data_IF_000777852842
#
_entry.id   IF_000777852842
#
_cell.length_a   1.000
_cell.length_b   1.000
_cell.length_c   1.000
_cell.angle_alpha   90.00
_cell.angle_beta   90.00
_cell.angle_gamma   90.00
#
_symmetry.space_group_name_H-M   'P 1'
#
loop_
_entity.id
_entity.type
_entity.pdbx_description
1 polymer ?
#
# COMPACT_ATOMS: atom_id res chain seq x y z
N UNK A 1 -20.47 -61.96 1.05
CA UNK A 1 -19.43 -61.88 0.61
C UNK A 1 -19.18 -60.64 0.40
N UNK A 2 -17.87 -59.61 0.56
CA UNK A 2 -17.70 -58.32 -0.14
C UNK A 2 -17.94 -58.04 -1.46
N UNK A 3 -18.32 -57.10 -2.00
CA UNK A 3 -17.33 -56.84 -3.19
C UNK A 3 -17.62 -55.29 -3.48
N UNK A 4 -16.63 -54.58 -2.70
CA UNK A 4 -16.16 -53.31 -3.52
C UNK A 4 -17.18 -51.79 -4.02
N UNK A 5 -16.52 -50.95 -3.23
CA UNK A 5 -16.88 -49.92 -4.06
C UNK A 5 -15.50 -49.01 -3.54
N UNK A 6 -14.80 -48.40 -4.46
CA UNK A 6 -13.98 -47.38 -4.79
C UNK A 6 -14.24 -46.82 -6.15
N UNK A 7 -13.38 -45.21 -6.03
CA UNK A 7 -14.06 -43.77 -5.12
C UNK A 7 -13.98 -43.16 -6.49
N UNK A 8 -14.55 -41.98 -5.43
CA UNK A 8 -14.48 -40.48 -6.54
C UNK A 8 -14.41 -39.24 -5.59
N UNK A 9 -12.83 -39.50 -5.44
CA UNK A 9 -12.10 -38.05 -5.22
C UNK A 9 -13.27 -36.92 -4.35
N UNK A 10 -12.73 -36.87 -3.16
CA UNK A 10 -12.48 -35.04 -2.97
C UNK A 10 -11.87 -34.43 -3.46
N UNK A 11 -12.16 -32.95 -3.88
CA UNK A 11 -11.61 -31.99 -3.68
C UNK A 11 -12.21 -30.90 -4.30
N UNK A 12 -12.75 -29.78 -2.97
CA UNK A 12 -13.25 -28.67 -3.26
C UNK A 12 -12.98 -27.48 -2.21
N UNK A 13 -11.66 -26.73 -1.95
CA UNK A 13 -11.16 -25.97 -1.45
C UNK A 13 -12.30 -24.73 -1.17
N UNK A 14 -13.28 -24.72 -0.60
CA UNK A 14 -14.45 -23.51 -0.45
C UNK A 14 -13.66 -22.25 -0.53
N UNK A 15 -12.97 -21.38 -1.42
CA UNK A 15 -12.59 -19.94 -1.53
C UNK A 15 -13.81 -19.02 -0.65
N UNK A 16 -12.99 -18.74 0.96
CA UNK A 16 -14.17 -18.14 1.56
C UNK A 16 -13.53 -16.99 1.21
N UNK A 17 -14.92 -16.18 0.65
CA UNK A 17 -14.67 -14.95 0.12
C UNK A 17 -14.90 -13.98 1.63
N UNK A 18 -13.88 -13.36 1.75
CA UNK A 18 -13.38 -12.43 2.80
C UNK A 18 -13.68 -11.50 2.48
N UNK A 19 -14.89 -10.88 3.04
CA UNK A 19 -15.82 -9.66 2.42
C UNK A 19 -15.39 -9.15 3.71
N UNK A 20 -14.94 -7.62 4.02
CA UNK A 20 -14.41 -6.85 5.24
C UNK A 20 -15.53 -6.01 5.62
N UNK A 21 -15.37 -6.54 7.28
CA UNK A 21 -16.76 -6.37 7.96
C UNK A 21 -17.33 -4.80 7.47
N UNK A 22 -18.48 -4.55 7.35
CA UNK A 22 -19.56 -3.07 7.01
C UNK A 22 -19.29 -2.31 8.52
N UNK A 23 -18.16 -2.85 9.48
CA UNK A 23 -18.40 -1.68 10.99
C UNK A 23 -16.85 -2.05 11.36
N UNK A 24 -15.76 -2.34 9.72
CA UNK A 24 -14.30 -1.78 9.82
C UNK A 24 -14.24 -0.33 10.17
N UNK A 25 -12.95 0.11 10.89
CA UNK A 25 -13.29 1.59 11.31
C UNK A 25 -12.41 2.23 9.95
N UNK A 26 -11.43 1.32 10.00
CA UNK A 26 -10.76 2.42 8.57
C UNK A 26 -10.23 1.20 7.38
N UNK A 27 -10.56 1.26 5.80
CA UNK A 27 -10.42 0.74 5.27
C UNK A 27 -8.97 0.07 4.52
N UNK A 28 -8.57 1.24 4.72
CA UNK A 28 -6.89 1.30 4.24
C UNK A 28 -5.65 0.30 4.44
N UNK A 29 -6.02 -0.18 5.59
CA UNK A 29 -5.36 -2.26 5.83
C UNK A 29 -5.59 -3.01 4.80
N UNK A 30 -6.50 -2.74 4.06
CA UNK A 30 -7.43 -3.95 3.70
C UNK A 30 -7.39 -3.59 1.90
N UNK A 31 -7.12 -2.25 1.52
CA UNK A 31 -7.35 -1.70 0.00
C UNK A 31 -6.07 -1.14 -0.48
N UNK A 32 -5.00 -0.91 0.45
CA UNK A 32 -4.33 0.45 0.37
C UNK A 32 -2.69 -0.29 0.07
N UNK A 33 -1.67 0.03 -0.95
CA UNK A 33 -0.20 0.05 -0.88
C UNK A 33 0.26 1.74 -1.01
N UNK A 34 0.90 1.54 0.15
CA UNK A 34 1.33 3.20 -0.24
C UNK A 34 3.02 3.16 -0.39
N UNK A 35 3.57 3.42 -1.37
CA UNK A 35 5.29 3.06 -1.85
C UNK A 35 5.73 4.50 -1.00
N UNK A 36 6.70 4.45 -0.80
CA UNK A 36 7.25 5.78 0.07
C UNK A 36 8.82 5.76 -0.99
N UNK A 37 9.41 6.37 -0.81
CA UNK A 37 10.78 6.71 -1.86
C UNK A 37 11.60 5.54 -1.46
N UNK A 38 11.98 5.82 0.08
CA UNK A 38 13.11 5.12 0.06
C UNK A 38 12.78 3.54 -0.05
N UNK A 39 11.56 3.02 -0.41
CA UNK A 39 11.61 1.75 -0.96
C UNK A 39 10.14 1.06 0.29
N UNK A 40 10.30 1.80 1.47
CA UNK A 40 9.05 1.04 1.82
C UNK A 40 7.88 1.36 2.14
N UNK A 41 6.70 0.01 2.08
CA UNK A 41 5.32 0.14 1.76
C UNK A 41 4.55 0.31 3.01
N UNK A 42 3.97 1.17 2.87
CA UNK A 42 2.65 1.31 4.30
C UNK A 42 1.21 1.27 3.81
N UNK A 43 0.16 0.96 4.51
CA UNK A 43 -0.87 0.80 4.28
C UNK A 43 -1.55 2.12 4.36
N UNK A 44 -1.21 3.26 4.50
CA UNK A 44 -1.85 4.96 4.06
C UNK A 44 -0.47 5.67 4.38
N UNK A 45 -0.81 6.94 4.01
CA UNK A 45 0.34 7.79 4.02
C UNK A 45 0.31 8.48 5.51
N UNK A 46 -0.58 8.13 6.67
CA UNK A 46 -0.37 8.37 7.93
C UNK A 46 0.17 7.48 8.56
N UNK A 47 -0.09 6.53 8.57
CA UNK A 47 0.91 5.33 8.83
C UNK A 47 2.22 4.77 8.40
N UNK A 48 2.91 6.20 8.33
CA UNK A 48 4.44 5.64 7.28
C UNK A 48 5.02 5.27 8.94
N UNK A 49 4.46 5.29 10.50
CA UNK A 49 5.71 4.90 11.18
C UNK A 49 5.32 3.48 11.89
N UNK A 50 4.93 2.63 10.65
CA UNK A 50 4.95 0.99 11.04
C UNK A 50 3.97 0.91 9.13
N UNK A 51 5.77 0.98 8.43
CA UNK A 51 5.71 -0.13 7.49
C UNK A 51 5.03 -1.70 7.32
N UNK A 52 4.33 -1.99 6.37
CA UNK A 52 4.30 -3.56 6.01
C UNK A 52 5.00 -4.48 5.64
N UNK A 53 6.03 -3.65 4.59
CA UNK A 53 7.16 -4.18 4.22
C UNK A 53 7.88 -3.05 3.31
N UNK A 54 9.28 -3.89 2.53
CA UNK A 54 9.73 -2.99 2.04
C UNK A 54 10.36 -3.87 0.69
N UNK A 55 10.25 -3.07 -0.70
CA UNK A 55 10.19 -3.44 -1.89
C UNK A 55 11.67 -3.72 -2.21
N UNK A 56 12.44 -3.52 -1.71
CA UNK A 56 14.47 -3.88 -1.95
C UNK A 56 14.25 -5.05 -1.60
N UNK A 57 13.77 -5.91 -0.24
CA UNK A 57 13.90 -7.34 -0.21
C UNK A 57 12.65 -8.22 -0.22
N UNK A 58 11.65 -8.00 -0.48
CA UNK A 58 10.46 -8.44 -0.49
C UNK A 58 10.02 -8.09 -1.76
N UNK A 59 8.90 -9.27 -2.59
CA UNK A 59 8.51 -9.04 -3.66
C UNK A 59 7.24 -8.28 -3.17
N UNK A 60 6.24 -7.94 -4.00
CA UNK A 60 4.84 -6.94 -3.99
C UNK A 60 3.80 -8.21 -3.14
N UNK A 61 4.35 -9.56 -3.34
CA UNK A 61 3.06 -10.27 -2.66
C UNK A 61 2.99 -11.46 -1.62
N UNK A 62 4.54 -11.00 -0.86
CA UNK A 62 5.33 -11.21 0.13
C UNK A 62 5.01 -9.55 1.23
N UNK A 63 4.95 -8.59 0.66
CA UNK A 63 4.18 -7.53 1.29
C UNK A 63 3.32 -7.81 1.75
N UNK A 64 1.74 -8.12 0.78
CA UNK A 64 0.64 -7.36 0.78
C UNK A 64 0.03 -8.83 1.90
N UNK A 65 0.59 -10.04 1.29
CA UNK A 65 -0.33 -11.43 1.95
C UNK A 65 0.91 -11.74 3.53
N UNK A 66 1.79 -10.51 3.65
CA UNK A 66 3.09 -11.22 4.77
C UNK A 66 2.53 -10.86 6.13
N UNK A 67 3.08 -11.07 7.19
CA UNK A 67 2.69 -11.24 8.46
C UNK A 67 2.61 -9.66 8.80
N UNK A 68 3.28 -8.82 8.66
CA UNK A 68 3.03 -7.47 8.90
C UNK A 68 1.91 -7.03 8.15
N UNK A 69 1.61 -6.59 7.25
CA UNK A 69 0.30 -6.81 7.00
C UNK A 69 -0.87 -7.27 7.35
N UNK A 70 -0.90 -8.55 7.30
CA UNK A 70 -1.83 -9.27 8.03
C UNK A 70 -2.03 -8.87 9.81
N UNK A 71 -0.96 -8.73 10.41
CA UNK A 71 -1.11 -8.00 11.93
C UNK A 71 -1.61 -6.86 12.19
N UNK A 72 -1.38 -5.76 11.12
CA UNK A 72 -2.20 -4.79 10.83
C UNK A 72 -3.63 -4.89 10.56
N UNK A 73 -4.01 -5.33 9.81
CA UNK A 73 -5.33 -5.92 9.43
C UNK A 73 -6.17 -6.48 10.36
N UNK A 74 -5.83 -7.78 11.01
CA UNK A 74 -6.16 -8.36 12.20
C UNK A 74 -6.62 -7.16 13.89
N UNK A 75 -5.27 -6.42 13.60
CA UNK A 75 -5.47 -5.14 15.05
C UNK A 75 -6.85 -4.10 14.44
N UNK A 76 -6.70 -3.73 13.18
CA UNK A 76 -8.15 -2.85 12.77
C UNK A 76 -9.04 -3.64 13.28
N UNK A 77 -8.90 -4.72 12.64
CA UNK A 77 -11.00 -5.57 13.04
C UNK A 77 -10.94 -5.57 14.23
N UNK A 78 -10.15 -5.35 15.27
CA UNK A 78 -10.06 -5.51 16.92
C UNK A 78 -10.34 -3.63 16.70
N UNK A 79 -10.42 -2.83 16.23
CA UNK A 79 -10.45 -1.40 16.52
C UNK A 79 -9.19 -1.23 17.17
N UNK A 80 -7.80 -1.94 17.05
CA UNK A 80 -6.42 -1.90 17.37
C UNK A 80 -5.83 -0.47 16.78
N UNK A 81 -5.22 0.41 17.39
CA UNK A 81 -4.64 1.55 16.46
C UNK A 81 -2.97 1.13 16.88
N UNK A 82 -2.19 0.09 17.52
CA UNK A 82 -1.31 0.18 18.21
C UNK A 82 -0.24 0.48 16.85
N UNK A 83 -0.20 -0.50 15.67
CA UNK A 83 0.28 -0.25 14.16
C UNK A 83 0.41 0.73 13.54
N UNK A 84 1.04 2.08 14.20
CA UNK A 84 0.83 2.87 13.36
C UNK A 84 -0.10 4.42 13.11
N UNK A 85 -1.69 3.98 13.89
CA UNK A 85 -2.36 4.28 14.07
C UNK A 85 -3.52 5.12 14.92
N UNK A 86 -2.29 5.36 15.60
CA UNK A 86 -2.30 6.65 17.08
C UNK A 86 -2.96 8.22 16.55
N UNK A 87 -2.51 8.53 15.66
CA UNK A 87 -2.58 10.01 15.20
C UNK A 87 -4.00 9.79 14.52
N UNK A 88 -4.82 9.16 14.07
CA UNK A 88 -6.10 9.16 13.65
C UNK A 88 -7.09 8.41 15.01
N UNK A 89 -6.39 8.06 15.91
CA UNK A 89 -7.08 7.82 17.27
C UNK A 89 -7.18 8.73 17.94
N UNK A 90 -6.09 9.44 18.04
CA UNK A 90 -5.96 10.76 18.71
C UNK A 90 -6.91 11.98 18.40
N UNK A 91 -7.06 11.96 17.17
CA UNK A 91 -8.22 12.55 16.24
C UNK A 91 -9.34 12.74 16.23
N UNK A 92 -10.00 11.10 16.08
CA UNK A 92 -11.33 10.71 16.88
C UNK A 92 -11.30 11.38 17.77
N UNK A 93 -10.46 10.67 19.07
CA UNK A 93 -10.97 11.43 20.99
C UNK A 93 -11.18 12.61 20.82
N UNK A 94 -10.35 13.60 20.11
CA UNK A 94 -10.48 14.98 20.22
C UNK A 94 -11.64 15.48 19.32
N UNK A 95 -12.65 14.64 18.83
CA UNK A 95 -13.94 15.19 17.65
C UNK A 95 -13.36 15.97 16.54
N UNK A 96 -11.80 15.97 16.34
CA UNK A 96 -11.48 17.01 15.40
C UNK A 96 -11.75 16.52 13.67
N UNK A 97 -12.58 15.51 14.06
CA UNK A 97 -12.72 14.84 12.80
C UNK A 97 -11.16 14.06 12.10
N UNK A 98 -11.82 13.16 10.97
CA UNK A 98 -11.43 11.88 10.67
C UNK A 98 -10.82 11.92 8.96
N UNK A 99 -10.20 13.81 8.60
CA UNK A 99 -9.92 13.95 7.30
C UNK A 99 -9.29 12.72 6.38
N UNK A 100 -8.20 12.12 6.81
CA UNK A 100 -7.81 10.51 6.09
C UNK A 100 -8.51 9.42 5.85
N UNK A 101 -9.16 9.61 7.22
CA UNK A 101 -10.34 8.18 7.07
C UNK A 101 -12.01 8.34 6.31
N UNK A 102 -12.16 9.67 5.98
CA UNK A 102 -13.12 9.97 5.25
C UNK A 102 -12.43 9.84 3.56
N UNK A 103 -11.26 10.04 3.57
CA UNK A 103 -10.38 9.98 2.03
C UNK A 103 -10.62 8.39 2.21
N UNK A 104 -10.15 7.59 2.95
CA UNK A 104 -10.03 5.93 2.80
C UNK A 104 -12.23 5.69 2.49
N UNK A 105 -12.35 6.17 3.20
CA UNK A 105 -14.41 6.02 3.29
C UNK A 105 -14.90 5.83 1.63
N UNK A 106 -14.38 7.25 1.62
CA UNK A 106 -14.78 7.33 -0.18
C UNK A 106 -14.88 6.41 -1.06
N UNK A 107 -13.59 5.59 -0.60
CA UNK A 107 -13.86 4.34 -1.80
C UNK A 107 -14.74 3.27 -1.41
N UNK A 108 -15.71 2.74 -2.18
CA UNK A 108 -16.27 1.46 -1.79
C UNK A 108 -15.68 0.58 -1.26
N UNK A 109 -16.07 0.00 -0.13
CA UNK A 109 -15.54 -1.34 0.67
C UNK A 109 -15.18 -2.74 -0.67
N UNK A 110 -13.90 -2.67 0.01
CA UNK A 110 -13.11 -3.84 -0.77
C UNK A 110 -13.78 -4.76 -1.41
N UNK A 111 -13.82 -4.58 -2.76
CA UNK A 111 -14.20 -5.90 -3.49
C UNK A 111 -13.61 -7.27 -3.46
N UNK A 112 -12.09 -6.75 -3.34
CA UNK A 112 -11.12 -8.15 -2.61
C UNK A 112 -10.35 -8.12 -2.30
N UNK A 113 -10.29 -8.58 -0.87
CA UNK A 113 -9.10 -8.28 0.12
C UNK A 113 -7.61 -9.34 -0.58
N UNK A 114 -8.09 -10.09 -1.48
CA UNK A 114 -5.95 -10.49 -2.04
C UNK A 114 -5.77 -9.63 -2.88
N UNK A 115 -6.45 -8.47 -2.91
CA UNK A 115 -5.90 -7.45 -4.05
C UNK A 115 -5.69 -6.19 -3.35
N UNK A 116 -4.76 -5.25 -3.40
CA UNK A 116 -4.90 -3.79 -3.70
C UNK A 116 -5.93 -3.24 -4.29
N UNK A 117 -6.86 -2.08 -4.06
CA UNK A 117 -7.48 -1.23 -5.23
C UNK A 117 -7.22 -0.21 -5.19
N UNK A 118 -6.32 0.51 -4.48
CA UNK A 118 -5.40 1.56 -4.17
C UNK A 118 -3.95 1.36 -4.19
N UNK A 119 -2.95 1.92 -5.06
CA UNK A 119 -1.92 2.25 -5.03
C UNK A 119 -1.35 3.58 -5.20
N UNK A 120 -0.38 4.00 -3.88
CA UNK A 120 0.03 5.50 -3.86
C UNK A 120 1.83 5.03 -4.60
N UNK A 121 2.05 5.44 -5.48
CA UNK A 121 3.30 6.02 -6.16
C UNK A 121 4.08 7.23 -5.54
N UNK A 122 5.08 6.87 -4.63
CA UNK A 122 5.88 7.52 -3.97
C UNK A 122 7.18 7.21 -4.58
N UNK A 123 7.83 7.19 -5.82
CA UNK A 123 8.89 5.94 -5.86
C UNK A 123 10.17 6.90 -5.96
N UNK A 124 10.24 8.23 -6.11
CA UNK A 124 11.38 8.62 -5.89
C UNK A 124 11.14 9.97 -5.68
N UNK A 125 12.31 10.71 -4.91
CA UNK A 125 12.17 12.29 -4.12
C UNK A 125 12.49 13.42 -5.51
N UNK A 126 13.33 12.76 -6.39
CA UNK A 126 13.34 13.53 -7.98
C UNK A 126 12.32 15.20 -7.93
N UNK A 127 12.74 16.17 -7.43
CA UNK A 127 12.21 17.59 -7.12
C UNK A 127 12.85 18.70 -7.77
N UNK A 128 12.60 19.84 -8.09
CA UNK A 128 12.80 20.87 -8.80
C UNK A 128 12.40 21.90 -7.74
N UNK A 129 11.78 21.65 -6.58
CA UNK A 129 10.91 22.37 -5.63
C UNK A 129 11.75 22.45 -4.21
N UNK A 130 11.47 23.43 -3.43
CA UNK A 130 12.22 23.30 -2.15
C UNK A 130 10.78 24.02 -1.04
N UNK A 131 9.85 23.23 -1.36
CA UNK A 131 8.94 24.00 -0.58
C UNK A 131 8.91 24.13 1.05
N UNK A 132 8.69 24.84 1.77
CA UNK A 132 8.90 25.15 3.09
C UNK A 132 8.05 23.90 4.37
N UNK A 133 6.83 23.18 3.51
CA UNK A 133 6.31 22.20 4.47
C UNK A 133 6.87 20.97 3.66
N UNK A 134 8.10 20.85 2.76
CA UNK A 134 8.55 19.33 2.58
C UNK A 134 10.10 19.01 3.33
N UNK A 135 10.52 17.98 3.38
CA UNK A 135 12.20 18.27 3.23
C UNK A 135 12.22 16.94 2.65
N UNK A 136 13.59 16.77 3.15
CA UNK A 136 15.05 15.80 2.12
C UNK A 136 14.61 14.62 2.06
N UNK A 137 13.86 13.65 2.49
CA UNK A 137 13.31 12.46 1.95
C UNK A 137 11.90 12.89 0.71
N UNK A 138 11.61 13.93 0.57
CA UNK A 138 10.22 14.36 -0.26
C UNK A 138 10.76 15.30 -1.26
N UNK A 139 11.69 15.91 -1.37
CA UNK A 139 12.31 16.49 -2.28
C UNK A 139 14.17 16.49 -2.57
N UNK A 140 14.83 16.15 -3.50
CA UNK A 140 16.09 15.66 -3.87
C UNK A 140 16.65 17.53 -3.86
N UNK A 141 15.82 18.72 -3.97
CA UNK A 141 15.98 20.11 -3.88
C UNK A 141 16.81 20.34 -2.40
N UNK A 142 16.04 19.89 -1.37
CA UNK A 142 16.10 20.23 -0.32
C UNK A 142 17.16 19.09 0.42
N UNK A 143 17.25 18.27 0.00
CA UNK A 143 17.94 17.11 0.56
C UNK A 143 19.71 17.35 0.43
N UNK A 144 19.76 18.45 -1.08
CA UNK A 144 20.93 18.97 -1.14
C UNK A 144 21.24 20.27 -0.39
N UNK A 145 20.82 20.48 0.18
CA UNK A 145 20.48 22.19 0.73
C UNK A 145 20.70 21.61 2.22
N UNK A 146 20.52 20.01 3.20
CA UNK A 146 20.60 19.70 4.08
C UNK A 146 22.09 18.93 3.96
N UNK A 147 22.63 19.04 2.81
CA UNK A 147 24.07 18.17 2.75
C UNK A 147 24.06 16.83 2.84
N UNK A 148 23.12 16.20 2.54
CA UNK A 148 22.73 14.94 2.50
C UNK A 148 23.25 13.98 0.95
N UNK A 149 22.96 12.70 0.84
CA UNK A 149 23.61 12.41 -0.21
C UNK A 149 22.31 12.02 -1.13
N UNK A 150 22.28 12.17 -2.27
CA UNK A 150 21.33 11.67 -2.86
C UNK A 150 20.44 10.11 -2.52
N UNK A 151 19.01 10.72 -2.61
CA UNK A 151 18.34 9.19 -2.47
C UNK A 151 18.62 8.06 -3.69
N UNK A 152 19.13 7.10 -2.88
CA UNK A 152 19.38 5.53 -4.12
C UNK A 152 17.66 5.39 -4.35
N UNK A 153 18.02 4.83 -5.62
CA UNK A 153 16.78 4.53 -6.16
C UNK A 153 16.11 3.11 -5.38
N UNK A 154 14.78 2.72 -5.08
CA UNK A 154 14.97 1.69 -4.60
C UNK A 154 13.71 1.00 -5.19
N UNK A 155 13.38 1.23 -6.38
CA UNK A 155 12.46 0.90 -7.25
C UNK A 155 13.60 0.34 -8.74
N UNK A 156 13.86 -1.21 -8.79
CA UNK A 156 14.12 -1.84 -10.02
C UNK A 156 13.39 -2.52 -10.77
N UNK A 157 13.47 -3.23 -11.67
CA UNK A 157 13.26 -4.09 -12.57
C UNK A 157 11.95 -4.99 -12.08
N UNK A 158 12.21 -5.69 -10.82
CA UNK A 158 11.66 -6.91 -10.25
C UNK A 158 10.47 -6.30 -10.08
N UNK A 159 10.19 -5.32 -9.45
CA UNK A 159 9.33 -4.19 -8.69
C UNK A 159 8.66 -4.16 -9.61
N UNK A 160 8.86 -3.68 -10.62
CA UNK A 160 7.77 -3.67 -11.90
C UNK A 160 7.47 -4.63 -12.69
N UNK A 161 7.95 -5.45 -13.11
CA UNK A 161 7.63 -6.71 -13.51
C UNK A 161 6.19 -7.46 -12.66
N UNK A 162 6.93 -7.09 -11.26
CA UNK A 162 5.78 -7.98 -10.51
C UNK A 162 4.60 -7.14 -10.30
N UNK A 163 4.48 -5.50 -10.35
CA UNK A 163 3.43 -4.74 -10.69
C UNK A 163 2.60 -5.28 -11.79
N UNK A 164 2.91 -5.67 -12.83
CA UNK A 164 1.83 -5.69 -13.53
C UNK A 164 0.53 -7.15 -13.39
N UNK A 165 1.07 -7.70 -12.56
CA UNK A 165 -0.30 -8.92 -11.62
C UNK A 165 -0.88 -7.85 -11.53
N UNK A 166 -0.65 -6.59 -10.50
CA UNK A 166 -1.47 -5.85 -9.34
C UNK A 166 -2.11 -4.75 -10.22
N UNK A 167 -1.58 -4.37 -11.40
CA UNK A 167 -2.24 -2.97 -11.92
C UNK A 167 -3.93 -3.21 -12.40
N UNK A 168 -4.26 -4.77 -12.82
CA UNK A 168 -5.55 -4.96 -13.34
C UNK A 168 -6.43 -5.13 -12.09
N UNK A 169 -5.99 -5.04 -11.03
CA UNK A 169 -7.08 -4.57 -9.35
C UNK A 169 -7.38 -3.51 -9.19
N UNK A 170 -6.70 -2.57 -9.73
CA UNK A 170 -6.64 -1.08 -8.96
C UNK A 170 -7.58 -0.25 -9.56
N UNK A 171 -8.18 0.03 -8.38
CA UNK A 171 -9.47 1.14 -8.99
C UNK A 171 -8.96 2.30 -8.93
N UNK A 172 -7.63 2.84 -8.30
CA UNK A 172 -7.05 3.90 -8.14
C UNK A 172 -5.58 4.05 -8.23
N UNK A 173 -5.05 4.47 -9.07
CA UNK A 173 -3.09 4.78 -8.79
C UNK A 173 -3.35 6.53 -8.45
N UNK A 174 -2.21 6.59 -7.32
CA UNK A 174 -1.94 7.67 -6.73
C UNK A 174 -0.63 8.31 -7.44
N UNK A 175 -0.19 9.26 -8.22
CA UNK A 175 1.47 9.10 -8.41
C UNK A 175 1.67 10.98 -7.59
N UNK A 176 3.06 10.76 -6.72
CA UNK A 176 3.01 11.52 -5.23
C UNK A 176 4.78 11.51 -5.30
N UNK A 177 5.29 12.21 -4.37
CA UNK A 177 6.41 12.11 -4.28
C UNK A 177 7.77 12.54 -5.48
N UNK A 178 8.65 13.77 -4.48
CA UNK A 178 9.21 14.13 -5.47
C UNK A 178 8.49 15.83 -6.03
N UNK A 179 8.43 15.90 -7.47
CA UNK A 179 7.47 16.32 -8.30
C UNK A 179 7.46 15.25 -9.00
N UNK A 180 5.95 14.91 -9.42
CA UNK A 180 5.64 13.84 -9.91
C UNK A 180 6.01 13.52 -11.18
N UNK A 181 6.24 14.68 -12.21
CA UNK A 181 6.07 14.63 -13.75
C UNK A 181 7.84 14.63 -13.36
N UNK A 182 8.86 14.63 -12.96
CA UNK A 182 10.28 14.53 -13.19
C UNK A 182 10.93 13.47 -12.13
N UNK A 183 9.94 12.41 -11.90
CA UNK A 183 10.00 10.98 -11.49
C UNK A 183 10.02 10.05 -12.62
N UNK A 184 11.05 9.45 -13.21
CA UNK A 184 11.13 8.91 -14.12
C UNK A 184 10.60 7.09 -13.64
N UNK A 185 10.93 6.38 -12.91
CA UNK A 185 9.79 5.05 -12.02
C UNK A 185 8.22 5.37 -12.14
N UNK A 186 7.71 6.90 -12.60
CA UNK A 186 5.94 6.87 -12.82
C UNK A 186 6.05 6.69 -14.03
N UNK A 187 6.57 7.06 -15.05
CA UNK A 187 6.59 7.05 -16.62
C UNK A 187 6.56 5.30 -16.71
N UNK A 188 7.28 4.91 -16.33
CA UNK A 188 7.31 3.03 -15.91
C UNK A 188 6.01 2.81 -15.83
N UNK A 189 5.47 2.94 -14.61
CA UNK A 189 4.40 2.56 -14.21
C UNK A 189 2.84 3.15 -15.47
N UNK A 190 2.64 4.26 -15.68
CA UNK A 190 1.97 4.95 -16.65
C UNK A 190 2.27 4.27 -18.12
N UNK A 191 3.06 3.52 -18.53
CA UNK A 191 3.32 2.85 -20.11
C UNK A 191 2.40 1.33 -19.73
N UNK A 192 3.04 0.53 -18.42
CA UNK A 192 2.60 -0.45 -17.80
C UNK A 192 0.98 -0.36 -17.93
N UNK A 193 0.25 0.48 -17.45
CA UNK A 193 -1.00 0.68 -17.51
C UNK A 193 -1.14 1.33 -18.74
N UNK A 194 -0.77 1.23 -19.58
CA UNK A 194 -1.20 1.84 -21.03
C UNK A 194 -1.35 0.59 -22.19
N UNK A 195 -0.50 -0.40 -21.70
CA UNK A 195 -0.47 -1.54 -21.85
C UNK A 195 -1.65 -2.92 -21.24
N UNK A 196 -2.14 -2.48 -20.64
CA UNK A 196 -3.37 -3.14 -20.54
C UNK A 196 -4.92 -2.95 -20.58
#
# INVERSE_FOLDING_TARGET
MATVREPTVRLGVGRVERRVPVDVLCPAPFTVMDFAPEGHVHACCVNASHPIGDVRTQTLREIWDGPRAQALRAAMERRDHAYGCGSCRQRSALGTGEPDLAYYRRNPAPRDVHWPELMAFGLHNTCNLACAMCGGNLSSRLRALEGRPRLAPAYGDRFFAELVEFLPHLRRAEFRGGEPFLVREHFRVWDLVREL
#
